data_IF_377451129589
#
_entry.id   IF_377451129589
#
_cell.length_a   1.000
_cell.length_b   1.000
_cell.length_c   1.000
_cell.angle_alpha   90.00
_cell.angle_beta   90.00
_cell.angle_gamma   90.00
#
_symmetry.space_group_name_H-M   'P 1'
#
loop_
_entity.id
_entity.type
_entity.pdbx_description
1 polymer ?
#
# COMPACT_ATOMS: atom_id res chain seq x y z
N UNK A 1 -1.61 -16.00 -6.40
CA UNK A 1 -2.98 -15.31 -6.12
C UNK A 1 -2.62 -13.96 -5.79
N UNK A 2 -2.76 -13.23 -6.79
CA UNK A 2 -2.34 -11.82 -5.96
C UNK A 2 -3.18 -10.87 -4.95
N UNK A 3 -1.92 -10.75 -3.73
CA UNK A 3 -2.48 -9.82 -2.51
C UNK A 3 -2.99 -8.45 -2.86
N UNK A 4 -4.14 -8.01 -2.66
CA UNK A 4 -4.41 -6.13 -2.64
C UNK A 4 -3.42 -5.69 -1.10
N UNK A 5 -2.84 -4.97 -1.61
CA UNK A 5 -1.85 -4.35 -0.45
C UNK A 5 -2.51 -2.57 -0.39
N UNK A 6 -2.25 -2.19 0.61
CA UNK A 6 -2.14 -0.75 1.13
C UNK A 6 -0.69 -0.95 1.92
N UNK A 7 -0.11 0.79 0.96
CA UNK A 7 1.55 0.85 1.65
C UNK A 7 1.03 2.20 2.34
N UNK A 8 1.92 1.98 3.53
CA UNK A 8 2.09 3.23 4.72
C UNK A 8 2.93 3.53 4.94
N UNK A 9 3.94 4.50 4.34
CA UNK A 9 5.59 4.63 4.21
C UNK A 9 5.42 6.39 4.32
N UNK A 10 6.32 6.85 5.23
CA UNK A 10 6.01 8.72 5.31
C UNK A 10 6.97 9.25 4.52
N UNK A 11 7.97 8.11 4.15
CA UNK A 11 9.27 7.99 2.79
C UNK A 11 8.82 8.17 1.27
N UNK A 12 8.40 9.16 0.51
CA UNK A 12 8.02 9.03 -0.78
C UNK A 12 8.83 8.09 -1.71
N UNK A 13 10.12 8.36 -1.75
CA UNK A 13 10.83 7.36 -2.70
C UNK A 13 11.07 6.04 -2.09
N UNK A 14 10.91 5.71 -1.15
CA UNK A 14 10.84 4.33 -0.16
C UNK A 14 9.66 3.62 -0.77
N UNK A 15 8.42 4.81 -0.43
CA UNK A 15 7.17 4.01 -0.85
C UNK A 15 6.85 3.93 -2.34
N UNK A 16 7.53 4.98 -2.97
CA UNK A 16 7.40 4.44 -4.86
C UNK A 16 8.12 3.56 -5.27
N UNK A 17 9.47 2.87 -4.25
CA UNK A 17 10.53 2.23 -4.68
C UNK A 17 9.47 0.31 -4.15
N UNK A 18 9.08 0.52 -2.96
CA UNK A 18 8.30 -0.55 -2.39
C UNK A 18 6.83 -0.60 -3.56
N UNK A 19 6.05 0.08 -4.02
CA UNK A 19 5.18 -0.24 -4.90
C UNK A 19 5.71 -0.75 -6.30
N UNK A 20 6.62 -0.52 -6.96
CA UNK A 20 6.88 -0.72 -8.19
C UNK A 20 7.50 -2.54 -7.72
N UNK A 21 7.95 -2.68 -6.69
CA UNK A 21 8.50 -3.85 -6.90
C UNK A 21 7.37 -5.27 -6.87
N UNK A 22 6.37 -5.02 -5.42
CA UNK A 22 5.15 -5.34 -4.93
C UNK A 22 4.13 -5.61 -6.50
N UNK A 23 3.98 -4.62 -7.13
CA UNK A 23 3.44 -4.56 -8.79
C UNK A 23 4.35 -5.47 -9.67
N UNK A 24 5.47 -5.58 -9.18
CA UNK A 24 6.37 -6.51 -10.34
C UNK A 24 6.16 -7.67 -10.05
N UNK A 25 5.95 -8.45 -8.69
CA UNK A 25 6.17 -9.77 -8.50
C UNK A 25 4.06 -9.93 -8.28
N UNK A 26 3.86 -9.80 -8.76
CA UNK A 26 2.23 -9.59 -9.64
C UNK A 26 0.78 -9.07 -8.24
N UNK A 27 1.00 -8.62 -7.40
CA UNK A 27 0.28 -7.55 -6.16
C UNK A 27 0.42 -6.26 -6.93
N UNK A 28 -1.22 -6.20 -6.02
CA UNK A 28 -1.83 -4.77 -6.27
C UNK A 28 -2.08 -4.01 -5.12
N UNK A 29 -1.10 -2.89 -5.58
CA UNK A 29 -1.47 -1.83 -4.71
C UNK A 29 -2.81 -0.67 -4.55
N UNK A 30 -3.54 -0.77 -3.76
CA UNK A 30 -5.12 -0.27 -3.74
C UNK A 30 -4.59 0.96 -3.62
N UNK A 31 -3.64 1.12 -2.61
CA UNK A 31 -3.71 2.74 -2.34
C UNK A 31 -2.46 2.75 -1.38
N UNK A 32 -2.20 4.37 -0.77
CA UNK A 32 -1.10 4.75 -0.19
C UNK A 32 -1.27 5.55 0.79
N UNK A 33 -0.06 5.35 1.86
CA UNK A 33 -0.53 6.73 3.17
C UNK A 33 0.80 6.76 3.82
N UNK A 34 0.82 8.64 3.58
CA UNK A 34 2.05 8.87 4.51
C UNK A 34 2.24 8.81 6.09
N UNK A 35 1.63 8.44 6.74
CA UNK A 35 0.50 8.10 7.56
C UNK A 35 -0.23 6.96 8.36
N UNK A 36 0.09 6.62 9.98
CA UNK A 36 -0.82 5.87 10.49
C UNK A 36 -2.23 6.27 10.21
N UNK A 37 -2.53 7.35 10.53
CA UNK A 37 -4.44 8.24 10.54
C UNK A 37 -4.59 7.98 9.37
N UNK A 38 -3.68 8.24 8.07
CA UNK A 38 -4.42 7.90 6.69
C UNK A 38 -4.30 6.42 6.33
N UNK A 39 -3.34 5.88 7.30
CA UNK A 39 -3.53 3.83 6.93
C UNK A 39 -4.68 4.08 7.12
N UNK A 40 -4.86 3.45 8.57
CA UNK A 40 -6.42 3.50 9.14
C UNK A 40 -7.93 3.85 8.58
N UNK A 41 -7.70 4.75 8.52
CA UNK A 41 -8.71 5.40 7.08
C UNK A 41 -9.06 4.70 5.93
N UNK A 42 -8.22 4.69 5.09
CA UNK A 42 -7.36 3.96 3.48
C UNK A 42 -7.96 2.23 3.83
N UNK A 43 -7.40 1.55 4.99
CA UNK A 43 -7.98 0.52 5.11
C UNK A 43 -9.05 -0.03 5.41
N UNK A 44 -10.30 0.89 6.17
CA UNK A 44 -11.63 0.91 6.15
C UNK A 44 -11.91 1.12 4.23
N UNK A 45 -11.80 1.92 4.20
CA UNK A 45 -12.22 2.23 2.57
C UNK A 45 -12.27 1.46 1.60
N UNK A 46 -10.68 0.87 1.38
CA UNK A 46 -9.78 -0.20 0.60
C UNK A 46 -10.24 -2.02 0.82
N UNK A 47 -10.32 -2.06 2.21
CA UNK A 47 -10.16 -3.31 2.19
C UNK A 47 -9.75 -3.90 1.49
N UNK A 48 -8.49 -3.72 2.18
CA UNK A 48 -7.08 -4.90 1.14
C UNK A 48 -6.91 -6.08 2.20
N UNK A 49 -5.81 -6.91 1.23
CA UNK A 49 -5.77 -8.39 2.52
C UNK A 49 -4.38 -7.97 3.12
N UNK A 50 -3.44 -6.71 2.89
CA UNK A 50 -2.60 -6.39 3.93
C UNK A 50 -2.32 -4.96 3.88
N UNK A 51 -1.86 -4.57 4.66
CA UNK A 51 -1.63 -3.44 5.25
C UNK A 51 -0.39 -2.85 5.92
#
# INVERSE_FOLDING_TARGET
>A
MATTILLIEDHAIVRQGVRVLLEREGHQVLGEAADGHEGVRLAGELGPDLA
#
